data_IF_060741386077
#
_entry.id   IF_060741386077
#
_cell.length_a   1.000
_cell.length_b   1.000
_cell.length_c   1.000
_cell.angle_alpha   90.00
_cell.angle_beta   90.00
_cell.angle_gamma   90.00
#
_symmetry.space_group_name_H-M   'P 1'
#
loop_
_entity.id
_entity.type
_entity.pdbx_description
1 polymer ?
#
# COMPACT_ATOMS: atom_id res chain seq x y z
N UNK A 1 5.90 -2.08 -17.72
CA UNK A 1 5.54 -2.92 -17.53
C UNK A 1 4.24 -3.45 -17.38
N UNK A 2 3.99 -4.77 -17.07
CA UNK A 2 3.18 -5.77 -16.77
C UNK A 2 3.08 -6.88 -15.16
N UNK A 3 1.52 -6.55 -14.98
CA UNK A 3 1.81 -7.57 -13.19
C UNK A 3 1.93 -8.62 -13.66
N UNK A 4 2.57 -9.93 -13.32
CA UNK A 4 2.64 -11.12 -13.94
C UNK A 4 2.01 -12.01 -12.49
N UNK A 5 0.49 -11.71 -12.32
CA UNK A 5 -0.24 -12.52 -11.15
C UNK A 5 -1.46 -12.94 -11.59
N UNK A 6 -1.49 -14.63 -11.27
CA UNK A 6 -2.16 -15.58 -11.31
C UNK A 6 -3.70 -15.02 -10.62
N UNK A 7 -4.37 -14.34 -11.07
CA UNK A 7 -5.36 -13.70 -10.54
C UNK A 7 -6.55 -14.59 -10.22
N UNK A 8 -6.64 -15.76 -11.17
CA UNK A 8 -7.58 -16.90 -11.06
C UNK A 8 -8.12 -17.30 -9.55
N UNK A 9 -6.96 -18.16 -9.16
CA UNK A 9 -6.78 -18.17 -7.76
C UNK A 9 -6.88 -17.80 -6.64
N UNK A 10 -6.64 -16.60 -6.44
CA UNK A 10 -5.89 -16.25 -5.34
C UNK A 10 -6.93 -14.95 -5.59
N UNK A 11 -7.87 -14.02 -6.40
CA UNK A 11 -8.66 -13.07 -6.03
C UNK A 11 -10.52 -13.71 -5.33
N UNK A 12 -10.82 -14.54 -5.58
CA UNK A 12 -12.10 -14.52 -4.62
C UNK A 12 -11.34 -14.96 -3.56
N UNK A 13 -10.26 -15.60 -3.68
CA UNK A 13 -10.15 -15.51 -1.79
C UNK A 13 -10.10 -14.23 -1.00
N UNK A 14 -8.73 -13.18 -1.84
CA UNK A 14 -8.52 -11.89 -1.18
C UNK A 14 -10.44 -11.17 -1.38
N UNK A 15 -10.67 -11.55 -2.31
CA UNK A 15 -12.09 -10.61 -2.49
C UNK A 15 -13.11 -11.04 -1.32
N UNK A 16 -13.15 -12.11 -1.44
CA UNK A 16 -14.07 -12.54 0.33
C UNK A 16 -13.66 -12.59 1.33
N UNK A 17 -11.77 -12.12 1.72
CA UNK A 17 -11.93 -11.66 2.73
C UNK A 17 -11.98 -9.78 2.98
N UNK A 18 -11.92 -9.35 1.80
CA UNK A 18 -11.79 -7.74 1.75
C UNK A 18 -13.34 -7.56 2.38
N UNK A 19 -14.07 -8.07 1.50
CA UNK A 19 -15.52 -8.26 1.53
C UNK A 19 -16.11 -8.64 2.90
N UNK A 20 -15.97 -9.49 3.57
CA UNK A 20 -16.04 -10.24 4.94
C UNK A 20 -14.91 -9.07 6.59
N UNK A 21 -14.40 -8.68 6.03
CA UNK A 21 -13.91 -7.65 6.81
C UNK A 21 -13.19 -6.61 6.41
N UNK A 22 -13.59 -5.39 6.05
CA UNK A 22 -13.00 -4.16 5.50
C UNK A 22 -12.17 -3.56 6.14
N UNK A 23 -12.07 -3.83 7.72
CA UNK A 23 -11.84 -2.89 8.48
C UNK A 23 -10.07 -3.27 8.70
N UNK A 24 -9.91 -4.66 8.17
CA UNK A 24 -8.26 -5.18 8.22
C UNK A 24 -7.80 -4.72 6.95
N UNK A 25 -8.54 -4.02 6.09
CA UNK A 25 -7.54 -3.61 4.69
C UNK A 25 -6.96 -2.23 4.98
N UNK A 26 -8.12 -1.69 5.58
CA UNK A 26 -7.68 -0.38 5.96
C UNK A 26 -6.46 -0.40 6.78
N UNK A 27 -6.60 -1.14 8.24
CA UNK A 27 -5.57 -1.28 9.20
C UNK A 27 -4.20 -2.03 8.70
N UNK A 28 -4.32 -2.90 7.61
CA UNK A 28 -2.63 -2.80 6.82
C UNK A 28 -2.30 -2.09 6.10
N UNK A 29 -2.96 -0.72 5.35
CA UNK A 29 -2.19 0.25 4.76
C UNK A 29 -2.09 0.81 5.57
N UNK A 30 -2.62 0.75 6.88
CA UNK A 30 -2.13 2.00 8.00
C UNK A 30 -0.56 1.12 8.59
N UNK A 31 -0.59 0.20 9.11
CA UNK A 31 0.58 -0.21 9.18
C UNK A 31 1.46 -0.29 8.50
N UNK A 32 1.27 -0.06 7.07
CA UNK A 32 2.34 0.02 6.08
C UNK A 32 3.32 1.02 6.30
N UNK A 33 2.20 2.13 6.77
CA UNK A 33 3.09 3.82 6.57
C UNK A 33 3.51 3.36 8.28
N UNK A 34 2.67 2.63 9.05
CA UNK A 34 3.74 2.68 10.50
C UNK A 34 5.19 2.03 10.89
N UNK A 35 5.33 0.83 9.54
CA UNK A 35 6.25 0.42 9.45
C UNK A 35 7.63 1.04 8.53
N UNK A 36 6.85 2.37 7.95
CA UNK A 36 8.31 2.53 7.38
C UNK A 36 8.34 3.96 7.66
N UNK A 37 7.72 4.36 9.06
CA UNK A 37 8.28 5.47 10.10
C UNK A 37 9.25 4.50 10.62
N UNK A 38 8.71 3.46 11.36
CA UNK A 38 9.70 2.50 12.30
C UNK A 38 11.08 2.14 11.68
N UNK A 39 11.12 2.32 10.63
CA UNK A 39 12.57 2.00 9.56
C UNK A 39 13.06 3.02 9.58
N UNK A 40 12.19 4.26 9.55
CA UNK A 40 13.25 5.63 9.27
C UNK A 40 13.74 6.14 10.17
N UNK A 41 12.97 6.16 11.26
CA UNK A 41 13.59 6.42 12.99
C UNK A 41 14.47 5.91 13.04
N UNK A 42 14.81 4.12 12.96
CA UNK A 42 15.57 3.35 13.37
C UNK A 42 16.79 4.02 12.16
N UNK A 43 17.41 4.17 11.32
CA UNK A 43 18.00 4.57 9.89
C UNK A 43 18.70 6.09 10.98
N UNK A 44 17.91 6.89 11.17
CA UNK A 44 18.25 8.07 12.13
C UNK A 44 19.60 7.20 13.58
N UNK A 45 18.76 6.19 14.23
CA UNK A 45 19.63 6.13 15.55
C UNK A 45 20.51 5.60 15.09
N UNK A 46 20.48 4.50 14.15
CA UNK A 46 22.00 3.97 13.37
C UNK A 46 22.70 4.98 12.72
N UNK A 47 22.46 6.56 12.30
CA UNK A 47 23.64 7.35 12.06
C UNK A 47 23.75 6.97 10.44
N UNK A 48 22.44 6.17 10.32
CA UNK A 48 22.77 6.37 8.47
C UNK A 48 21.30 7.18 8.10
N UNK A 49 20.66 8.25 9.01
CA UNK A 49 20.08 9.07 8.06
C UNK A 49 19.42 9.70 9.32
N UNK A 50 19.28 11.20 8.66
CA UNK A 50 19.03 12.33 10.30
C UNK A 50 17.91 12.56 9.49
N UNK A 51 17.07 12.58 10.74
CA UNK A 51 15.55 13.39 10.58
C UNK A 51 15.82 15.04 11.10
N UNK A 52 15.00 15.45 9.70
CA UNK A 52 14.76 16.90 10.24
C UNK A 52 13.94 17.17 11.96
N UNK A 53 14.58 18.01 11.96
CA UNK A 53 14.45 18.55 13.32
C UNK A 53 13.12 19.01 13.88
N UNK A 54 12.18 19.20 12.70
CA UNK A 54 10.96 19.22 13.26
C UNK A 54 10.32 17.90 12.42
N UNK A 55 10.56 16.95 12.44
CA UNK A 55 9.99 16.05 12.44
C UNK A 55 9.02 15.28 12.89
N UNK A 56 7.73 15.32 12.70
CA UNK A 56 7.44 14.44 13.24
C UNK A 56 6.07 13.49 12.70
N UNK A 57 6.54 12.05 12.96
CA UNK A 57 5.35 11.22 12.03
C UNK A 57 4.27 11.14 12.17
N UNK A 58 3.87 11.32 10.99
CA UNK A 58 2.36 11.67 10.54
C UNK A 58 1.57 10.29 9.66
N UNK A 59 0.51 9.43 9.57
CA UNK A 59 -0.22 9.05 8.91
C UNK A 59 -1.16 9.79 8.70
N UNK A 60 -1.79 9.94 7.43
CA UNK A 60 -2.85 10.51 6.74
C UNK A 60 -3.96 9.98 5.98
N UNK A 61 -5.00 9.70 6.25
CA UNK A 61 -6.04 9.12 5.55
C UNK A 61 -7.18 9.69 4.73
N UNK A 62 -7.27 10.37 3.66
CA UNK A 62 -7.90 11.85 3.16
C UNK A 62 -9.16 10.73 2.26
N UNK A 63 -10.13 11.03 2.44
CA UNK A 63 -11.05 10.71 1.54
C UNK A 63 -11.79 11.72 0.83
N UNK A 64 -11.99 11.26 -0.29
CA UNK A 64 -13.06 12.35 -1.23
C UNK A 64 -13.90 11.24 -2.14
N UNK A 65 -15.05 11.32 -1.53
CA UNK A 65 -16.03 11.24 -2.03
C UNK A 65 -16.72 11.12 -3.40
N UNK A 66 -16.33 12.63 -4.11
CA UNK A 66 -16.49 12.91 -5.33
C UNK A 66 -15.27 12.30 -6.32
N UNK A 67 -14.30 12.20 -5.83
CA UNK A 67 -13.26 11.29 -6.56
C UNK A 67 -13.41 9.81 -6.68
N UNK A 68 -14.34 9.44 -5.28
CA UNK A 68 -14.01 7.92 -5.01
C UNK A 68 -12.89 7.59 -4.95
N UNK A 69 -12.10 8.66 -4.06
CA UNK A 69 -10.69 8.37 -3.97
C UNK A 69 -10.66 7.89 -2.57
N UNK A 70 -10.03 7.36 -2.13
CA UNK A 70 -9.23 7.01 -0.81
C UNK A 70 -7.71 7.05 -0.67
N UNK A 71 -6.84 7.65 0.16
CA UNK A 71 -5.49 8.00 -0.01
C UNK A 71 -5.06 8.12 1.50
N UNK A 72 -3.66 7.53 1.65
CA UNK A 72 -2.67 7.03 2.58
C UNK A 72 -1.87 7.56 2.02
N UNK A 73 -1.50 8.34 3.59
CA UNK A 73 -0.28 9.51 3.38
C UNK A 73 1.10 9.10 4.57
N UNK A 74 2.09 8.92 4.61
CA UNK A 74 2.99 8.43 5.34
C UNK A 74 4.31 9.08 5.38
N UNK A 75 4.82 9.79 6.07
CA UNK A 75 6.43 10.13 6.11
C UNK A 75 7.58 9.58 6.17
N UNK A 76 7.32 8.11 6.09
CA UNK A 76 8.87 7.61 6.58
C UNK A 76 9.37 7.56 5.45
N UNK A 77 9.97 6.03 4.98
CA UNK A 77 11.45 6.05 4.90
C UNK A 77 11.41 5.81 2.96
N UNK A 78 10.20 6.19 2.45
CA UNK A 78 9.55 6.46 1.00
C UNK A 78 10.32 5.10 0.32
N UNK A 79 10.29 5.13 -1.28
CA UNK A 79 10.82 4.02 -2.04
C UNK A 79 11.68 4.22 -3.28
N UNK A 80 12.78 3.54 -3.78
CA UNK A 80 13.10 4.27 -5.08
C UNK A 80 12.56 3.55 -6.06
N UNK A 81 12.81 4.14 -6.95
CA UNK A 81 12.61 3.31 -8.19
C UNK A 81 12.81 1.85 -8.42
N UNK A 82 13.44 1.26 -8.08
CA UNK A 82 14.13 0.05 -8.11
C UNK A 82 13.24 -1.06 -6.85
N UNK A 83 12.74 -0.03 -5.91
CA UNK A 83 12.16 -0.86 -4.49
C UNK A 83 10.66 -0.71 -5.00
N UNK A 84 10.17 0.06 -5.76
CA UNK A 84 8.68 0.12 -6.21
C UNK A 84 8.32 -1.02 -6.97
N UNK A 85 9.49 -1.27 -7.98
CA UNK A 85 9.10 -1.86 -9.10
C UNK A 85 9.41 -3.90 -8.35
N UNK A 86 10.41 -4.00 -7.43
CA UNK A 86 10.47 -4.96 -6.66
C UNK A 86 9.08 -5.06 -6.09
N UNK A 87 8.89 -4.26 -4.82
CA UNK A 87 7.97 -4.70 -3.75
C UNK A 87 6.89 -4.89 -4.45
N UNK A 88 6.44 -3.89 -5.75
CA UNK A 88 5.00 -3.99 -5.89
C UNK A 88 4.56 -5.33 -6.92
N UNK A 89 5.37 -5.24 -7.72
CA UNK A 89 5.24 -6.32 -8.96
C UNK A 89 5.68 -7.95 -8.09
N UNK A 90 7.18 -7.90 -7.49
CA UNK A 90 7.25 -9.19 -6.96
C UNK A 90 6.69 -9.60 -5.68
N UNK A 91 6.69 -8.93 -5.05
CA UNK A 91 5.88 -9.13 -3.58
C UNK A 91 4.75 -9.50 -3.51
N UNK A 92 3.69 -8.83 -4.48
CA UNK A 92 2.31 -9.03 -4.89
C UNK A 92 2.68 -10.31 -5.47
N UNK A 93 3.02 -11.09 -6.45
CA UNK A 93 3.53 -12.15 -7.06
C UNK A 93 3.36 -13.04 -5.89
N UNK A 94 4.74 -12.93 -5.53
CA UNK A 94 4.91 -13.99 -4.18
C UNK A 94 3.94 -14.76 -3.24
N UNK A 95 3.34 -13.55 -2.58
CA UNK A 95 2.87 -13.47 -1.62
C UNK A 95 1.42 -14.08 -1.50
N UNK A 96 1.21 -13.73 -3.29
CA UNK A 96 -0.29 -14.14 -3.73
C UNK A 96 0.11 -16.30 -3.99
N UNK A 97 1.66 -15.99 -4.18
CA UNK A 97 1.57 -17.56 -4.64
C UNK A 97 1.38 -18.12 -3.19
N UNK A 98 2.38 -17.58 -2.28
CA UNK A 98 2.44 -18.46 -0.41
C UNK A 98 1.27 -18.26 -0.09
N UNK A 99 0.59 -17.22 -0.22
CA UNK A 99 -0.52 -17.34 0.10
C UNK A 99 -1.50 -18.26 -0.06
N UNK A 100 -1.71 -19.01 -1.21
CA UNK A 100 -2.43 -19.94 -1.92
C UNK A 100 -1.94 -21.31 -1.63
N UNK A 101 -0.41 -21.39 -1.24
CA UNK A 101 -0.23 -22.71 -0.79
C UNK A 101 -0.76 -22.62 0.56
N UNK A 102 -0.51 -21.74 1.54
CA UNK A 102 -0.72 -21.64 3.08
C UNK A 102 -1.91 -21.75 3.38
N UNK A 103 -3.22 -21.10 2.46
CA UNK A 103 -4.58 -21.26 2.85
C UNK A 103 -5.24 -22.39 2.62
N UNK A 104 -4.45 -23.05 1.82
CA UNK A 104 -5.13 -24.99 1.84
C UNK A 104 -4.63 -25.68 3.09
N UNK A 105 -3.79 -25.08 3.95
CA UNK A 105 -3.92 -25.87 4.97
C UNK A 105 -4.14 -24.97 6.63
N UNK A 106 -4.63 -23.86 6.09
CA UNK A 106 -4.56 -23.20 7.08
C UNK A 106 -6.26 -22.43 7.40
N UNK A 107 -5.78 -21.69 8.66
CA UNK A 107 -7.46 -21.39 10.28
C UNK A 107 -7.20 -19.96 9.81
N UNK A 108 -6.07 -19.28 10.38
CA UNK A 108 -6.45 -17.78 10.12
C UNK A 108 -5.98 -17.00 8.80
N UNK A 109 -6.72 -15.87 8.36
CA UNK A 109 -6.58 -15.57 6.99
C UNK A 109 -5.84 -13.76 7.64
N UNK A 110 -5.88 -13.76 8.78
CA UNK A 110 -5.65 -12.46 9.45
C UNK A 110 -4.09 -12.15 9.26
N UNK A 111 -3.78 -13.12 10.16
CA UNK A 111 -2.26 -13.67 10.20
C UNK A 111 -1.62 -14.53 8.97
N UNK A 112 -2.37 -14.20 7.89
CA UNK A 112 -1.52 -14.55 6.57
C UNK A 112 -1.55 -13.51 5.58
N UNK A 113 -2.09 -12.33 6.02
CA UNK A 113 -2.29 -11.23 5.11
C UNK A 113 -1.09 -10.22 5.89
N UNK A 114 -0.97 -9.67 6.67
CA UNK A 114 0.00 -9.38 7.48
C UNK A 114 1.31 -9.67 6.96
N UNK A 115 1.31 -10.92 7.08
CA UNK A 115 2.52 -11.83 7.04
C UNK A 115 3.21 -11.72 5.65
N UNK A 116 2.21 -11.53 4.59
CA UNK A 116 3.10 -11.56 2.90
C UNK A 116 2.73 -10.16 2.86
N UNK A 117 2.63 -9.31 3.48
CA UNK A 117 2.32 -7.98 2.27
C UNK A 117 0.80 -8.33 1.60
N UNK A 118 0.01 -8.89 1.33
CA UNK A 118 -1.09 -9.17 1.45
C UNK A 118 -2.09 -8.01 1.50
N UNK A 119 -2.33 -7.20 2.46
CA UNK A 119 -2.80 -5.85 2.94
C UNK A 119 -2.55 -5.44 1.85
N UNK A 120 -1.33 -5.08 1.46
CA UNK A 120 -1.28 -4.23 0.27
C UNK A 120 -1.62 -4.80 -1.34
N UNK A 121 -1.56 -6.03 -1.13
CA UNK A 121 -2.16 -6.33 -2.74
C UNK A 121 -3.70 -6.29 -2.83
N UNK A 122 -4.11 -6.47 -2.02
CA UNK A 122 -5.78 -6.42 -1.42
C UNK A 122 -5.91 -4.73 -2.34
N UNK A 123 -5.44 -3.49 -2.41
CA UNK A 123 -5.38 -2.70 -2.80
C UNK A 123 -6.20 -2.44 -4.34
N UNK A 124 -5.10 -3.76 -5.23
CA UNK A 124 -5.62 -3.90 -6.49
C UNK A 124 -7.05 -4.64 -6.36
N UNK A 125 -7.58 -5.31 -5.39
CA UNK A 125 -9.08 -5.69 -5.76
C UNK A 125 -10.46 -4.56 -4.97
N UNK A 126 -9.81 -3.28 -4.30
CA UNK A 126 -10.85 -2.31 -4.28
C UNK A 126 -10.99 -1.23 -5.28
N UNK A 127 -9.61 -1.31 -5.82
CA UNK A 127 -9.33 0.25 -7.19
C UNK A 127 -9.74 -0.24 -8.50
N UNK A 128 -10.00 0.40 -8.91
CA UNK A 128 -9.89 0.34 -10.32
C UNK A 128 -7.99 0.92 -10.93
N UNK A 129 -8.00 2.03 -10.18
CA UNK A 129 -6.79 2.54 -10.17
C UNK A 129 -6.02 2.95 -8.58
N UNK A 130 -5.10 2.51 -9.04
CA UNK A 130 -3.65 2.62 -7.78
C UNK A 130 -2.40 3.51 -8.10
N UNK A 131 -2.42 4.45 -7.44
CA UNK A 131 -1.46 5.78 -7.86
C UNK A 131 -0.11 5.67 -6.70
N UNK A 132 0.53 5.20 -6.92
CA UNK A 132 1.86 5.45 -5.65
C UNK A 132 2.67 6.50 -5.99
N UNK A 133 2.65 7.66 -5.23
CA UNK A 133 4.11 8.72 -5.14
C UNK A 133 5.37 8.85 -3.96
N UNK A 134 6.03 8.68 -4.17
CA UNK A 134 6.73 8.38 -3.31
C UNK A 134 8.57 8.75 -3.34
N UNK A 135 8.94 9.27 -2.03
CA UNK A 135 10.50 9.50 -2.75
C UNK A 135 11.05 9.13 -1.31
N UNK A 136 12.30 8.61 -1.51
CA UNK A 136 12.91 8.01 -0.76
C UNK A 136 13.94 8.55 0.02
N UNK A 137 14.48 8.18 1.03
CA UNK A 137 15.11 9.29 2.18
C UNK A 137 16.83 9.09 1.73
N UNK A 138 16.92 7.71 0.53
CA UNK A 138 18.08 8.18 0.54
C UNK A 138 18.77 9.21 -0.41
N UNK A 139 19.96 9.28 -0.20
CA UNK A 139 21.10 10.32 -0.66
C UNK A 139 20.90 10.34 -2.25
N UNK A 140 20.20 11.57 -3.17
CA UNK A 140 20.27 11.20 -4.70
C UNK A 140 19.03 10.77 -5.25
N UNK A 141 18.06 10.30 -4.35
CA UNK A 141 16.87 9.55 -4.79
C UNK A 141 15.86 10.73 -5.44
N UNK A 142 15.53 10.10 -6.91
CA UNK A 142 14.24 10.78 -7.20
C UNK A 142 13.38 10.46 -7.01
N UNK A 143 11.93 11.40 -6.95
CA UNK A 143 10.47 10.84 -6.57
C UNK A 143 10.29 9.93 -7.91
N UNK A 144 9.23 8.93 -7.25
CA UNK A 144 8.80 8.23 -8.35
C UNK A 144 7.33 8.23 -8.47
N UNK A 145 6.92 8.32 -9.54
CA UNK A 145 5.05 7.83 -9.70
C UNK A 145 4.91 6.73 -10.35
N UNK A 146 3.74 5.52 -9.86
CA UNK A 146 3.92 4.76 -10.03
C UNK A 146 2.55 4.87 -10.25
N UNK A 147 1.88 4.28 -11.52
CA UNK A 147 -0.09 4.07 -11.46
C UNK A 147 0.19 2.63 -12.31
N UNK A 148 -1.13 2.32 -11.80
CA UNK A 148 -1.61 0.71 -11.84
C UNK A 148 -3.14 1.55 -12.70
N UNK A 149 -3.81 0.81 -13.68
CA UNK A 149 -5.03 1.44 -14.13
C UNK A 149 -5.87 0.11 -14.16
N UNK A 150 -5.73 -0.58 -13.23
CA UNK A 150 -7.00 -1.61 -13.09
C UNK A 150 -6.69 -2.61 -13.78
N UNK A 151 -5.98 -2.96 -14.65
CA UNK A 151 -5.37 -4.03 -15.24
C UNK A 151 -3.76 -4.74 -14.88
N UNK A 152 -3.86 -5.66 -15.50
CA UNK A 152 -2.13 -6.28 -15.71
C UNK A 152 -0.69 -5.69 -16.00
N UNK A 153 -1.14 -4.18 -16.40
CA UNK A 153 -0.27 -3.16 -16.25
C UNK A 153 -0.02 -1.93 -15.92
N UNK A 154 1.24 -1.43 -15.79
CA UNK A 154 1.84 -0.51 -14.67
C UNK A 154 2.07 0.52 -16.12
N UNK A 155 2.47 1.60 -15.12
CA UNK A 155 3.49 2.64 -15.83
C UNK A 155 4.56 3.12 -14.57
N UNK A 156 5.69 3.49 -14.99
CA UNK A 156 6.44 4.17 -13.24
C UNK A 156 7.39 5.44 -14.42
N UNK A 157 7.35 6.19 -13.69
CA UNK A 157 7.96 7.80 -14.45
C UNK A 157 8.63 8.19 -13.18
N UNK A 158 9.52 9.53 -13.39
CA UNK A 158 9.70 10.05 -12.32
C UNK A 158 8.78 11.19 -11.76
N UNK A 159 8.40 11.35 -10.65
CA UNK A 159 7.49 12.03 -10.00
C UNK A 159 7.70 13.78 -9.34
N UNK A 160 6.82 14.05 -8.43
CA UNK A 160 7.34 15.22 -8.40
C UNK A 160 6.80 15.48 -6.92
N UNK A 161 7.41 14.45 -6.28
CA UNK A 161 6.91 14.51 -4.31
C UNK A 161 8.43 15.08 -4.34
N UNK A 162 8.20 16.34 -3.26
CA UNK A 162 9.32 17.19 -2.68
C UNK A 162 9.72 16.76 -0.97
N UNK A 163 9.10 15.51 -0.21
CA UNK A 163 9.40 15.80 0.67
C UNK A 163 9.58 13.92 0.94
N UNK A 164 10.06 13.17 1.87
CA UNK A 164 10.56 11.65 2.06
C UNK A 164 9.04 11.66 2.35
N UNK A 165 8.86 9.98 1.78
CA UNK A 165 7.61 9.56 2.17
C UNK A 165 6.84 8.68 1.28
N UNK A 166 5.32 8.27 1.06
CA UNK A 166 4.81 7.81 0.53
C UNK A 166 3.55 8.10 0.18
N UNK A 167 2.76 8.32 -0.67
CA UNK A 167 1.66 8.62 -0.89
C UNK A 167 0.90 7.47 -1.76
N UNK A 168 0.21 6.78 -1.14
CA UNK A 168 -0.90 5.41 -1.79
C UNK A 168 -1.96 6.21 -2.04
N UNK A 169 -2.77 6.22 -3.43
CA UNK A 169 -4.48 6.75 -3.79
C UNK A 169 -4.50 5.93 -4.84
N UNK A 170 -6.19 5.39 -3.80
CA UNK A 170 -6.85 4.47 -4.66
C UNK A 170 -8.42 4.55 -5.42
N UNK A 171 -8.40 4.75 -6.50
CA UNK A 171 -9.32 4.89 -7.12
C UNK A 171 -10.70 4.11 -6.93
N UNK A 172 -11.29 3.88 -5.85
CA UNK A 172 -12.09 2.83 -6.11
C UNK A 172 -13.07 2.74 -6.73
N UNK A 173 -13.04 0.78 -7.12
CA UNK A 173 -14.29 0.33 -7.72
C UNK A 173 -15.84 0.35 -7.19
N UNK A 174 -16.97 0.54 -7.98
CA UNK A 174 -18.57 0.73 -7.45
C UNK A 174 -18.75 -0.44 -6.35
N UNK A 175 -18.09 -1.44 -6.54
CA UNK A 175 -18.18 -2.50 -5.29
C UNK A 175 -17.89 -2.04 -3.63
N UNK A 176 -16.77 -1.54 -3.80
CA UNK A 176 -15.83 -0.85 -2.55
C UNK A 176 -16.03 0.10 -2.20
N UNK A 177 -16.94 1.55 -3.15
CA UNK A 177 -17.40 2.66 -2.27
C UNK A 177 -17.40 3.11 -1.00
N UNK A 178 -17.97 1.86 -0.27
CA UNK A 178 -17.76 2.23 1.19
C UNK A 178 -16.73 2.66 1.93
N UNK A 179 -15.46 2.40 1.44
CA UNK A 179 -14.29 3.26 1.94
C UNK A 179 -13.66 4.30 1.42
N UNK A 180 -14.46 5.44 0.86
CA UNK A 180 -14.88 6.17 0.54
C UNK A 180 -15.61 7.42 1.29
N UNK A 181 -16.25 6.56 2.56
CA UNK A 181 -17.36 6.91 3.32
C UNK A 181 -16.13 7.79 4.67
N UNK A 182 -15.78 8.91 4.83
CA UNK A 182 -15.28 9.19 5.68
C UNK A 182 -15.33 8.89 7.64
N UNK A 183 -16.31 8.96 7.65
CA UNK A 183 -17.04 7.98 9.39
C UNK A 183 -16.48 6.82 9.11
N UNK A 184 -16.84 6.01 8.49
CA UNK A 184 -16.92 4.62 8.25
C UNK A 184 -14.68 4.74 8.59
N UNK A 185 -14.00 5.41 7.65
CA UNK A 185 -12.32 5.21 7.77
C UNK A 185 -12.08 5.48 9.10
N UNK A 186 -12.76 6.60 9.58
CA UNK A 186 -12.52 7.50 11.37
C UNK A 186 -12.71 5.93 11.98
N UNK A 187 -13.88 5.40 11.90
CA UNK A 187 -14.02 4.58 12.81
C UNK A 187 -12.81 3.63 13.16
N UNK A 188 -12.48 2.92 11.97
CA UNK A 188 -11.59 1.90 11.64
C UNK A 188 -9.79 2.43 12.30
N UNK A 189 -9.86 3.76 12.12
CA UNK A 189 -8.33 4.32 12.82
C UNK A 189 -8.80 4.14 14.45
N UNK A 190 -9.78 4.84 14.58
CA UNK A 190 -10.21 5.30 16.01
C UNK A 190 -9.84 4.34 16.83
#
# INVERSE_FOLDING_TARGET
GSLSISSENIFPIIKKWVYSDHDIFVREMISNGCDAITKLKKLDVMGEYQLPDDYKASIHVEVNPEEKTLKFIDNGLGMTAEEVEEYITQIAFSGATEFLEKYKDKTTEDDMIGHFGLGFYSAFMVADEVHIDTLSYKDGATPVRWVSNGGTEYEMTEGDKQTVGSEITLYLNDDCLEFANEYRVREVIQ
#
